data_IF_349079642146
#
_entry.id   IF_349079642146
#
_cell.length_a   1.000
_cell.length_b   1.000
_cell.length_c   1.000
_cell.angle_alpha   90.00
_cell.angle_beta   90.00
_cell.angle_gamma   90.00
#
_symmetry.space_group_name_H-M   'P 1'
#
loop_
_entity.id
_entity.type
_entity.pdbx_description
1 polymer ?
#
# COMPACT_ATOMS: atom_id res chain seq x y z
N UNK A 1 35.27 -14.03 -17.32
CA UNK A 1 34.32 -12.97 -16.88
C UNK A 1 33.30 -13.00 -17.94
N UNK A 2 32.03 -13.71 -17.40
CA UNK A 2 30.76 -13.39 -18.34
C UNK A 2 30.40 -11.88 -17.21
N UNK A 3 30.08 -10.89 -17.71
CA UNK A 3 29.71 -9.30 -16.71
C UNK A 3 28.07 -9.61 -17.20
N UNK A 4 27.10 -10.53 -15.92
CA UNK A 4 25.92 -10.33 -16.30
C UNK A 4 25.10 -8.25 -16.38
N UNK A 5 25.15 -8.30 -17.57
CA UNK A 5 24.61 -6.97 -18.27
C UNK A 5 23.12 -7.11 -17.49
N UNK A 6 22.98 -6.61 -16.31
CA UNK A 6 21.34 -6.13 -16.13
C UNK A 6 20.52 -5.34 -16.16
N UNK A 7 21.82 -4.34 -17.26
CA UNK A 7 21.02 -3.55 -18.07
C UNK A 7 19.97 -4.24 -19.15
N UNK A 8 20.49 -5.26 -19.71
CA UNK A 8 19.71 -5.83 -21.05
C UNK A 8 18.30 -6.49 -20.19
N UNK A 9 18.59 -7.14 -18.93
CA UNK A 9 17.62 -8.11 -18.30
C UNK A 9 16.57 -7.09 -17.95
N UNK A 10 16.86 -5.97 -16.92
CA UNK A 10 15.77 -4.66 -16.96
C UNK A 10 14.95 -4.51 -18.25
N UNK A 11 15.71 -4.24 -19.76
CA UNK A 11 14.55 -4.13 -20.47
C UNK A 11 13.78 -4.84 -20.82
N UNK A 12 13.43 -6.23 -20.53
CA UNK A 12 12.75 -7.55 -21.07
C UNK A 12 11.81 -7.71 -19.37
N UNK A 13 12.35 -7.61 -18.31
CA UNK A 13 11.79 -7.68 -16.92
C UNK A 13 10.76 -6.14 -16.60
N UNK A 14 9.80 -5.54 -16.67
CA UNK A 14 9.75 -4.64 -16.00
C UNK A 14 9.15 -5.19 -14.85
N UNK A 15 8.90 -4.00 -14.16
CA UNK A 15 8.90 -3.97 -12.68
C UNK A 15 6.82 -4.25 -12.88
N UNK A 16 6.21 -4.18 -11.76
CA UNK A 16 4.75 -5.00 -12.02
C UNK A 16 4.19 -3.81 -11.82
N UNK A 17 4.49 -2.88 -11.48
CA UNK A 17 3.61 -1.43 -11.19
C UNK A 17 3.42 -0.86 -12.27
N UNK A 18 4.19 -0.74 -13.41
CA UNK A 18 4.08 -0.57 -14.95
C UNK A 18 2.63 -1.46 -15.17
N UNK A 19 2.36 -2.47 -15.02
CA UNK A 19 1.07 -2.96 -15.38
C UNK A 19 -0.21 -1.83 -14.56
N UNK A 20 0.11 -1.83 -13.38
CA UNK A 20 -0.86 -0.71 -12.62
C UNK A 20 -0.98 0.40 -12.95
N UNK A 21 -0.56 1.01 -13.60
CA UNK A 21 -0.62 2.36 -14.13
C UNK A 21 -1.90 2.82 -14.43
N UNK A 22 -2.73 2.11 -15.20
CA UNK A 22 -4.16 2.28 -15.42
C UNK A 22 -5.25 2.45 -14.67
N UNK A 23 -5.20 2.05 -13.41
CA UNK A 23 -5.74 1.98 -12.30
C UNK A 23 -5.56 3.13 -11.31
N UNK A 24 -6.70 3.65 -10.62
CA UNK A 24 -6.50 4.79 -9.65
C UNK A 24 -5.97 4.52 -8.38
N UNK A 25 -5.06 5.43 -8.41
CA UNK A 25 -3.71 4.88 -6.79
C UNK A 25 -4.09 5.97 -5.40
N UNK A 26 -4.39 4.53 -4.33
CA UNK A 26 -4.53 5.09 -3.32
C UNK A 26 -2.99 5.15 -2.70
N UNK A 27 -2.57 6.12 -1.77
CA UNK A 27 -1.10 6.30 -0.73
C UNK A 27 -1.32 6.46 -0.04
N UNK A 28 -0.82 5.42 1.36
CA UNK A 28 -0.63 4.97 2.27
C UNK A 28 0.20 5.46 3.00
N UNK A 29 -0.10 5.22 4.41
CA UNK A 29 1.27 5.62 5.42
C UNK A 29 2.10 4.25 5.67
N UNK A 30 3.55 4.50 5.33
CA UNK A 30 4.10 3.16 5.67
C UNK A 30 3.68 2.64 7.19
N UNK A 31 3.44 3.50 8.14
CA UNK A 31 2.62 2.55 9.25
C UNK A 31 1.63 1.33 8.88
N UNK A 32 0.52 1.59 8.07
CA UNK A 32 -0.50 0.81 7.47
C UNK A 32 -0.22 -0.07 6.07
N UNK A 33 1.17 -0.29 5.68
CA UNK A 33 1.73 -0.63 4.85
C UNK A 33 1.55 -2.69 5.21
N UNK A 34 2.34 -2.47 6.69
CA UNK A 34 2.42 -4.05 6.93
C UNK A 34 0.86 -4.30 7.48
N UNK A 35 0.20 -3.35 7.90
CA UNK A 35 -1.07 -4.07 8.11
C UNK A 35 -1.62 -4.71 7.18
N UNK A 36 -1.72 -3.72 5.96
CA UNK A 36 -2.63 -4.05 4.48
C UNK A 36 -2.04 -5.48 3.91
N UNK A 37 -0.69 -5.56 4.19
CA UNK A 37 0.17 -7.21 3.91
C UNK A 37 -0.22 -8.30 4.94
N UNK A 38 -0.71 -7.57 5.80
CA UNK A 38 -1.65 -8.70 6.55
C UNK A 38 -3.03 -8.73 5.95
N UNK A 39 -3.74 -8.27 4.89
CA UNK A 39 -5.11 -8.07 4.31
C UNK A 39 -5.96 -7.75 5.18
N UNK A 40 -5.34 -6.52 6.41
CA UNK A 40 -6.36 -5.14 6.73
C UNK A 40 -7.03 -4.38 5.84
N UNK A 41 -8.12 -4.18 5.78
CA UNK A 41 -9.13 -3.08 5.12
C UNK A 41 -8.40 -1.66 5.13
N UNK A 42 -8.53 -0.73 4.19
CA UNK A 42 -7.85 0.58 4.05
C UNK A 42 -8.92 1.39 4.75
N UNK A 43 -8.41 2.25 5.73
CA UNK A 43 -9.18 2.61 6.43
C UNK A 43 -8.71 4.25 6.05
N UNK A 44 -9.71 5.51 6.43
CA UNK A 44 -9.16 6.68 6.25
C UNK A 44 -8.24 6.99 7.03
N UNK A 45 -7.97 6.81 8.25
CA UNK A 45 -6.62 7.70 8.97
C UNK A 45 -4.93 7.14 7.97
N UNK A 46 -5.44 6.01 7.11
CA UNK A 46 -4.02 5.60 6.69
C UNK A 46 -3.64 5.58 5.36
N UNK A 47 -4.42 7.08 4.81
CA UNK A 47 -4.56 7.73 3.45
C UNK A 47 -3.68 8.59 3.81
N UNK A 48 -2.67 8.92 2.70
CA UNK A 48 -1.70 10.19 2.20
C UNK A 48 -2.19 10.88 1.16
N UNK A 49 -2.59 10.08 0.67
CA UNK A 49 -3.29 10.69 -0.85
C UNK A 49 -3.85 10.25 -1.69
N UNK A 50 -4.73 10.50 -2.91
CA UNK A 50 -5.74 9.46 -3.56
C UNK A 50 -5.40 9.92 -4.59
N UNK A 51 -5.57 9.45 -6.08
CA UNK A 51 -6.15 10.17 -7.38
C UNK A 51 -7.36 10.01 -7.64
N UNK A 52 -8.05 11.14 -8.01
CA UNK A 52 -9.03 11.13 -8.62
C UNK A 52 -9.42 10.41 -9.85
N UNK A 53 -11.17 10.38 -9.86
CA UNK A 53 -11.55 8.83 -10.69
C UNK A 53 -12.00 7.71 -9.97
N UNK A 54 -11.53 7.79 -8.76
CA UNK A 54 -12.09 6.65 -7.45
C UNK A 54 -13.68 6.39 -7.42
N UNK A 55 -14.11 5.83 -8.28
CA UNK A 55 -15.67 5.61 -7.99
C UNK A 55 -15.95 4.25 -6.99
N UNK A 56 -17.20 4.48 -6.44
CA UNK A 56 -17.66 3.24 -5.12
C UNK A 56 -18.08 1.88 -6.17
N UNK A 57 -17.73 0.72 -5.64
CA UNK A 57 -16.84 -0.22 -6.48
C UNK A 57 -15.82 -0.68 -6.99
N UNK A 58 -15.22 0.58 -7.64
CA UNK A 58 -13.74 0.55 -8.83
C UNK A 58 -12.69 -0.34 -8.19
N UNK A 59 -12.03 -0.93 -8.72
CA UNK A 59 -10.56 -1.17 -8.28
C UNK A 59 -9.55 -0.36 -8.17
N UNK A 60 -8.61 -0.07 -7.01
CA UNK A 60 -7.82 0.71 -6.76
C UNK A 60 -6.63 0.20 -6.39
N UNK A 61 -5.56 0.93 -7.07
CA UNK A 61 -4.61 0.05 -6.50
C UNK A 61 -3.60 0.89 -4.86
N UNK A 62 -3.68 0.19 -3.63
CA UNK A 62 -2.70 0.45 -2.87
C UNK A 62 -1.04 0.81 -3.21
N UNK A 63 -0.39 1.79 -2.61
CA UNK A 63 0.78 1.94 -2.78
C UNK A 63 1.26 2.94 -1.66
N UNK A 64 2.61 2.65 -1.41
CA UNK A 64 3.36 2.88 -0.69
C UNK A 64 3.97 4.61 -1.00
N UNK A 65 4.59 5.33 -0.17
CA UNK A 65 4.83 6.71 -0.35
C UNK A 65 5.97 6.56 -1.77
N UNK A 66 6.73 5.33 -1.59
CA UNK A 66 7.71 5.31 -2.96
C UNK A 66 7.29 5.02 -4.07
N UNK A 67 6.18 4.34 -4.11
CA UNK A 67 5.65 4.20 -5.50
C UNK A 67 4.97 2.85 -5.45
N UNK A 68 5.50 1.64 -4.47
CA UNK A 68 5.41 0.45 -4.88
C UNK A 68 4.48 0.01 -4.57
N UNK A 69 3.82 -0.74 -4.86
CA UNK A 69 2.59 -1.50 -5.42
C UNK A 69 1.79 -2.69 -4.19
N UNK A 70 1.38 -2.12 -3.61
CA UNK A 70 1.08 -2.93 -1.66
C UNK A 70 0.06 -4.13 -2.15
N UNK A 71 -1.06 -3.29 -3.00
CA UNK A 71 -1.92 -4.12 -2.24
C UNK A 71 -3.25 -3.79 -3.69
N UNK A 72 -4.33 -4.17 -4.07
CA UNK A 72 -5.09 -3.98 -5.25
C UNK A 72 -6.52 -3.80 -3.96
N UNK A 73 -7.12 -3.62 -4.11
CA UNK A 73 -8.19 -3.25 -3.12
C UNK A 73 -9.53 -2.49 -4.17
N UNK A 74 -10.70 -2.76 -3.45
CA UNK A 74 -12.61 -2.60 -3.92
C UNK A 74 -12.46 -1.11 -3.53
N UNK A 75 -12.76 -0.26 -4.06
CA UNK A 75 -12.94 1.64 -3.34
C UNK A 75 -14.29 0.89 -2.24
N UNK A 76 -14.76 1.82 -1.60
CA UNK A 76 -15.99 1.69 -0.82
C UNK A 76 -16.36 2.99 -0.52
N UNK A 77 -15.81 3.88 -1.27
CA UNK A 77 -16.02 5.53 -1.37
C UNK A 77 -15.58 6.06 -2.40
N UNK A 78 -15.66 7.29 -2.57
CA UNK A 78 -15.66 7.78 -4.16
C UNK A 78 -14.27 8.69 -3.61
N UNK A 79 -13.58 9.31 -4.67
CA UNK A 79 -12.58 9.68 -4.30
C UNK A 79 -12.91 11.65 -3.24
N UNK A 80 -13.72 12.12 -3.65
CA UNK A 80 -14.39 13.44 -3.13
C UNK A 80 -14.90 12.74 -1.46
N UNK A 81 -15.60 11.76 -1.04
CA UNK A 81 -15.90 11.38 0.12
C UNK A 81 -14.70 10.62 0.85
N UNK A 82 -13.46 10.29 -0.35
CA UNK A 82 -12.87 9.72 0.97
C UNK A 82 -11.85 11.07 1.68
N UNK A 83 -11.82 11.47 1.03
CA UNK A 83 -10.79 13.04 1.16
C UNK A 83 -11.74 13.94 2.43
N UNK A 84 -12.89 13.70 2.47
CA UNK A 84 -13.51 14.46 3.44
C UNK A 84 -13.86 13.72 4.71
N UNK A 85 -13.31 12.25 4.69
CA UNK A 85 -13.87 10.99 5.69
C UNK A 85 -12.26 11.56 6.60
N UNK A 86 -12.83 11.34 7.84
CA UNK A 86 -11.74 10.94 9.50
C UNK A 86 -11.72 9.89 9.72
N UNK A 87 -13.10 8.93 9.71
CA UNK A 87 -12.64 7.62 9.87
C UNK A 87 -13.71 7.07 9.12
N UNK A 88 -13.44 5.66 9.16
CA UNK A 88 -14.13 4.67 8.66
C UNK A 88 -13.39 3.35 7.55
N UNK A 89 -13.82 3.07 6.95
CA UNK A 89 -13.42 1.99 5.78
C UNK A 89 -13.56 2.23 4.02
N UNK A 90 -12.12 2.53 4.09
CA UNK A 90 -11.82 3.78 2.62
C UNK A 90 -11.96 2.46 1.26
N UNK A 91 -10.97 1.22 1.60
CA UNK A 91 -11.00 0.33 0.51
C UNK A 91 -11.01 -0.58 1.10
N UNK A 92 -11.51 -2.22 0.82
CA UNK A 92 -11.85 -3.22 1.03
C UNK A 92 -10.57 -4.09 0.08
N UNK A 93 -10.05 -4.72 1.26
CA UNK A 93 -8.46 -5.86 0.01
C UNK A 93 -9.10 -6.74 -0.29
N UNK A 94 -9.18 -6.51 -1.69
CA UNK A 94 -9.07 -7.95 -2.40
C UNK A 94 -7.78 -8.99 -2.64
N UNK A 95 -6.33 -8.34 -3.37
CA UNK A 95 -5.74 -9.27 -2.97
C UNK A 95 -3.85 -8.01 -2.78
N UNK A 96 -3.27 -8.93 -1.54
CA UNK A 96 -1.95 -8.49 -1.54
C UNK A 96 -1.41 -8.87 -2.77
N UNK A 97 -0.03 -7.77 -2.98
CA UNK A 97 1.23 -8.04 -4.00
C UNK A 97 2.60 -7.85 -3.46
N UNK A 98 2.02 -7.30 -1.84
CA UNK A 98 3.55 -7.09 -1.31
C UNK A 98 3.86 -8.01 -0.27
N UNK A 99 4.88 -8.61 -0.36
CA UNK A 99 5.51 -9.32 1.07
C UNK A 99 5.55 -8.97 2.47
N UNK A 100 4.62 -9.77 3.73
CA UNK A 100 4.36 -9.65 4.81
C UNK A 100 6.10 -8.85 5.42
N UNK A 101 6.18 -7.79 6.40
CA UNK A 101 7.31 -7.45 6.82
C UNK A 101 8.64 -7.06 5.60
N UNK A 102 8.05 -6.59 5.02
CA UNK A 102 9.20 -5.69 4.22
C UNK A 102 8.84 -3.93 4.76
N UNK A 103 7.83 -3.91 5.53
CA UNK A 103 7.47 -2.58 6.00
C UNK A 103 7.43 -2.91 7.74
N UNK A 104 8.28 -1.98 8.45
CA UNK A 104 8.00 -2.84 10.30
C UNK A 104 6.50 -2.63 10.15
N UNK A 105 6.13 -3.27 11.87
CA UNK A 105 4.55 -2.94 11.97
C UNK A 105 4.54 -1.73 12.75
N UNK A 106 3.33 -1.02 12.06
CA UNK A 106 3.51 -0.16 12.33
C UNK A 106 2.12 0.19 13.76
N UNK A 107 1.48 -0.94 14.06
CA UNK A 107 0.35 -1.42 15.06
C UNK A 107 1.37 -2.25 16.12
N UNK A 108 0.70 -1.20 17.45
CA UNK A 108 1.99 -2.21 18.36
C UNK A 108 0.68 -3.20 19.32
N UNK A 109 1.50 -4.66 18.89
CA UNK A 109 1.13 -5.11 19.92
C UNK A 109 1.29 -4.94 21.39
N UNK A 110 0.30 -4.77 22.19
CA UNK A 110 0.65 -4.99 23.58
C UNK A 110 1.54 -5.92 24.06
N UNK A 111 3.18 -5.90 23.99
CA UNK A 111 3.89 -6.78 24.75
C UNK A 111 5.43 -5.91 23.94
N UNK A 112 5.57 -5.04 24.70
CA UNK A 112 7.19 -4.32 24.98
C UNK A 112 7.02 -3.27 26.04
N UNK A 113 7.09 -2.89 27.42
CA UNK A 113 7.14 -2.23 28.09
C UNK A 113 8.63 -2.50 28.89
N UNK A 114 9.79 -3.18 28.00
CA UNK A 114 10.95 -3.57 28.55
C UNK A 114 12.06 -3.41 27.83
N UNK A 115 11.74 -2.31 26.82
CA UNK A 115 13.47 -2.21 26.01
C UNK A 115 13.62 -0.70 26.02
N UNK A 116 13.48 -0.28 27.38
CA UNK A 116 14.06 1.18 27.55
C UNK A 116 15.07 1.33 29.40
N UNK A 117 15.29 -0.49 29.61
CA UNK A 117 16.28 -0.38 30.36
C UNK A 117 17.98 -1.14 29.93
N UNK A 118 18.58 0.11 28.73
CA UNK A 118 19.89 -0.63 28.68
C UNK A 118 20.15 0.57 27.45
N UNK A 119 20.69 1.79 27.49
CA UNK A 119 21.88 2.13 27.26
C UNK A 119 21.97 3.79 27.95
#
# INVERSE_FOLDING_TARGET
QQKEDVKILKRFVQPMEKALTLLPRIVIRDSAVDAVCHGADLTAPGVLSLETGISIGSVAVISSLKGEAVALARARASSEQIFQMVHGVVAKVERVLMPRGTYPKGWRSGKTANDREKT
#
